data_IF_442414407738
#
_entry.id   IF_442414407738
#
_cell.length_a   1.000
_cell.length_b   1.000
_cell.length_c   1.000
_cell.angle_alpha   90.00
_cell.angle_beta   90.00
_cell.angle_gamma   90.00
#
_symmetry.space_group_name_H-M   'P 1'
#
loop_
_entity.id
_entity.type
_entity.pdbx_description
1 polymer ?
#
# COMPACT_ATOMS: atom_id res chain seq x y z
N UNK A 1 -9.75 -8.16 1.74
CA UNK A 1 -8.46 -8.43 0.38
C UNK A 1 -9.07 -7.48 -0.59
N UNK A 2 -7.90 -6.30 -0.93
CA UNK A 2 -8.59 -5.73 -2.20
C UNK A 2 -7.57 -6.21 -3.06
N UNK A 3 -8.06 -6.68 -4.54
CA UNK A 3 -7.85 -6.62 -5.44
C UNK A 3 -6.74 -5.55 -6.03
N UNK A 4 -7.24 -4.54 -5.65
CA UNK A 4 -6.51 -3.33 -6.11
C UNK A 4 -5.36 -3.23 -5.20
N UNK A 5 -5.13 -3.75 -4.11
CA UNK A 5 -3.70 -3.05 -3.23
C UNK A 5 -2.68 -4.42 -4.33
N UNK A 6 -3.29 -5.79 -4.23
CA UNK A 6 -2.79 -6.45 -5.05
C UNK A 6 -2.00 -6.13 -6.06
N UNK A 7 -2.98 -5.52 -7.15
CA UNK A 7 -2.61 -5.13 -8.82
C UNK A 7 -1.66 -4.07 -9.02
N UNK A 8 -1.82 -3.09 -7.62
CA UNK A 8 -1.08 -1.83 -7.62
C UNK A 8 0.44 -2.08 -7.54
N UNK A 9 0.03 -3.05 -6.27
CA UNK A 9 1.32 -3.62 -5.62
C UNK A 9 2.22 -4.31 -6.63
N UNK A 10 1.63 -5.43 -7.34
CA UNK A 10 2.44 -6.26 -8.36
C UNK A 10 3.35 -5.29 -9.89
N UNK A 11 2.05 -4.10 -9.92
CA UNK A 11 2.73 -3.41 -11.20
C UNK A 11 3.82 -2.54 -10.29
N UNK A 12 3.41 -1.88 -9.39
CA UNK A 12 4.96 -1.15 -8.72
C UNK A 12 6.20 -2.15 -8.36
N UNK A 13 5.85 -3.31 -8.13
CA UNK A 13 7.34 -4.78 -8.56
C UNK A 13 7.94 -4.51 -9.86
N UNK A 14 7.08 -4.85 -10.62
CA UNK A 14 7.21 -4.81 -12.13
C UNK A 14 8.35 -3.59 -12.51
N UNK A 15 7.47 -2.58 -12.28
CA UNK A 15 8.00 -1.36 -12.65
C UNK A 15 9.55 -0.92 -11.97
N UNK A 16 9.60 -1.36 -10.55
CA UNK A 16 10.67 -1.10 -10.32
C UNK A 16 11.93 -2.06 -10.68
N UNK A 17 11.58 -3.09 -10.96
CA UNK A 17 12.54 -4.03 -11.65
C UNK A 17 13.27 -4.06 -12.78
N UNK A 18 12.06 -3.24 -13.70
CA UNK A 18 12.24 -2.59 -15.35
C UNK A 18 13.22 -1.22 -14.90
N UNK A 19 12.94 -0.73 -14.31
CA UNK A 19 13.50 0.39 -13.69
C UNK A 19 15.16 0.49 -13.55
N UNK A 20 15.75 -0.42 -12.22
CA UNK A 20 16.60 -0.89 -12.39
C UNK A 20 17.31 -1.26 -13.46
N UNK A 21 16.99 -2.41 -14.47
CA UNK A 21 17.48 -2.81 -15.83
C UNK A 21 17.72 -1.35 -16.08
N UNK A 22 16.67 -0.38 -16.53
CA UNK A 22 17.24 0.85 -17.74
C UNK A 22 18.05 1.58 -16.70
N UNK A 23 18.40 1.50 -15.63
CA UNK A 23 19.66 2.08 -15.57
C UNK A 23 20.64 1.60 -15.23
N UNK A 24 20.45 0.09 -15.31
CA UNK A 24 21.80 -0.59 -15.77
C UNK A 24 21.79 -0.09 -17.61
N UNK A 25 21.62 0.26 -18.00
CA UNK A 25 21.23 0.08 -19.17
C UNK A 25 21.48 -1.63 -20.02
N UNK A 26 20.39 -2.49 -19.47
CA UNK A 26 20.55 -3.71 -19.72
C UNK A 26 19.49 -4.01 -20.21
N UNK A 27 19.77 -5.18 -21.19
CA UNK A 27 17.79 -5.90 -21.48
C UNK A 27 17.05 -5.22 -20.58
N UNK A 28 15.84 -5.14 -20.51
CA UNK A 28 14.43 -5.27 -19.64
C UNK A 28 14.43 -6.27 -19.00
N UNK A 29 14.35 -7.57 -20.06
CA UNK A 29 14.03 -8.81 -19.35
C UNK A 29 15.08 -9.65 -19.19
N UNK A 30 16.46 -9.03 -18.96
CA UNK A 30 17.98 -10.10 -18.52
C UNK A 30 17.77 -11.32 -17.67
N UNK A 31 16.53 -11.07 -16.74
CA UNK A 31 16.67 -12.17 -15.81
C UNK A 31 14.87 -11.80 -15.46
N UNK A 32 14.24 -12.94 -15.91
CA UNK A 32 13.13 -12.92 -15.97
C UNK A 32 12.26 -13.67 -14.77
N UNK A 33 12.85 -14.00 -13.88
CA UNK A 33 12.41 -14.67 -12.89
C UNK A 33 12.54 -13.77 -11.63
N UNK A 34 13.43 -12.90 -11.81
CA UNK A 34 13.38 -11.70 -10.89
C UNK A 34 12.48 -11.04 -11.18
N UNK A 35 11.98 -10.64 -12.29
CA UNK A 35 10.58 -10.00 -12.71
C UNK A 35 9.66 -10.41 -11.45
N UNK A 36 9.52 -12.00 -11.66
CA UNK A 36 8.37 -12.92 -10.55
C UNK A 36 8.73 -12.56 -9.51
N UNK A 37 10.03 -12.51 -8.83
CA UNK A 37 10.13 -12.11 -7.50
C UNK A 37 9.75 -10.63 -7.22
N UNK A 38 9.63 -9.71 -7.80
CA UNK A 38 9.67 -8.44 -7.84
C UNK A 38 7.99 -8.24 -7.42
N UNK A 39 7.25 -9.14 -8.79
CA UNK A 39 5.99 -9.14 -8.25
C UNK A 39 5.30 -9.53 -7.35
N UNK A 40 5.79 -10.59 -6.78
CA UNK A 40 5.24 -11.33 -5.45
C UNK A 40 5.29 -10.29 -4.51
N UNK A 41 6.98 -9.85 -4.44
CA UNK A 41 7.37 -9.15 -2.92
C UNK A 41 6.00 -7.40 -3.23
N UNK A 42 6.23 -6.82 -4.63
CA UNK A 42 5.03 -6.58 -4.58
C UNK A 42 3.79 -6.43 -4.34
N UNK A 43 3.03 -7.33 -4.69
CA UNK A 43 1.72 -7.85 -4.37
C UNK A 43 1.50 -7.82 -2.92
N UNK A 44 2.68 -8.61 -2.26
CA UNK A 44 2.06 -8.79 -0.55
C UNK A 44 2.79 -7.25 0.50
N UNK A 45 3.43 -6.50 -0.91
CA UNK A 45 3.35 -5.14 0.31
C UNK A 45 2.08 -4.21 -0.32
N UNK A 46 1.65 -4.34 -1.02
CA UNK A 46 0.59 -3.49 -1.86
C UNK A 46 -0.42 -4.05 -1.05
N UNK A 47 -0.73 -5.30 -0.93
CA UNK A 47 -2.03 -5.90 0.24
C UNK A 47 -1.56 -5.20 1.83
N UNK A 48 -0.63 -5.51 2.10
CA UNK A 48 -0.56 -4.96 3.53
C UNK A 48 -0.27 -3.69 3.65
N UNK A 49 -0.23 -2.63 2.98
CA UNK A 49 -0.23 -1.10 3.05
C UNK A 49 -1.66 -0.76 2.45
N UNK A 50 -2.65 -1.80 2.06
CA UNK A 50 -4.30 -1.79 1.80
C UNK A 50 -5.05 -2.47 2.76
N UNK A 51 -4.18 -2.97 4.00
CA UNK A 51 -5.45 -3.53 4.86
C UNK A 51 -4.77 -1.98 5.93
N UNK A 52 -3.25 -1.86 5.68
CA UNK A 52 -3.16 -0.74 7.23
C UNK A 52 -4.08 0.57 6.88
N UNK A 53 -3.96 0.74 5.69
CA UNK A 53 -4.33 2.00 5.40
C UNK A 53 -6.46 1.92 6.22
N UNK A 54 -6.95 0.46 5.43
CA UNK A 54 -8.71 0.76 6.20
C UNK A 54 -8.34 1.13 7.55
N UNK A 55 -7.65 0.07 8.46
CA UNK A 55 -7.25 0.23 9.63
C UNK A 55 -6.90 1.73 9.98
N UNK A 56 -5.73 2.00 9.90
CA UNK A 56 -5.82 3.80 9.90
C UNK A 56 -7.30 4.44 9.66
N UNK A 57 -7.97 4.52 8.99
CA UNK A 57 -9.03 5.11 8.66
C UNK A 57 -10.26 5.08 9.96
N UNK A 58 -10.34 3.90 10.38
CA UNK A 58 -11.42 3.06 11.55
C UNK A 58 -11.05 3.92 12.59
N UNK A 59 -9.31 3.72 12.96
CA UNK A 59 -8.73 4.74 13.86
C UNK A 59 -9.12 5.94 14.07
N UNK A 60 -9.22 6.45 12.92
CA UNK A 60 -9.89 8.12 13.05
C UNK A 60 -11.11 8.04 12.93
N UNK A 61 -12.01 7.65 12.55
CA UNK A 61 -13.26 7.87 12.94
C UNK A 61 -13.90 7.59 14.05
N UNK A 62 -12.63 6.48 15.08
CA UNK A 62 -13.47 6.39 16.51
C UNK A 62 -12.62 7.37 17.25
N UNK A 63 -11.52 7.89 17.14
CA UNK A 63 -10.83 8.98 17.25
C UNK A 63 -11.93 10.48 17.07
N UNK A 64 -12.45 10.36 15.89
CA UNK A 64 -13.46 11.31 15.41
C UNK A 64 -14.70 11.44 16.60
N UNK A 65 -15.76 10.44 16.91
CA UNK A 65 -16.29 10.30 17.58
C UNK A 65 -16.45 9.89 19.01
N UNK A 66 -14.71 9.71 19.66
CA UNK A 66 -14.12 10.56 20.97
C UNK A 66 -14.30 12.01 21.14
N UNK A 67 -13.81 12.51 20.06
CA UNK A 67 -13.46 13.85 20.29
C UNK A 67 -14.74 14.56 20.30
N UNK A 68 -16.16 14.27 19.29
CA UNK A 68 -17.44 14.70 19.37
C UNK A 68 -17.78 14.60 20.09
N UNK A 69 -18.03 13.33 21.00
CA UNK A 69 -18.57 13.17 23.04
C UNK A 69 -18.15 14.05 23.63
N UNK A 70 -16.44 14.20 23.74
CA UNK A 70 -16.23 15.72 24.61
C UNK A 70 -16.60 16.94 24.30
N UNK A 71 -16.74 17.38 22.78
CA UNK A 71 -17.70 18.55 22.50
C UNK A 71 -18.81 18.59 23.55
N UNK A 72 -19.31 17.76 23.54
CA UNK A 72 -21.16 17.64 24.34
C UNK A 72 -20.76 17.74 25.83
N UNK A 73 -19.83 17.26 26.05
CA UNK A 73 -19.47 17.36 27.85
C UNK A 73 -18.75 19.36 27.62
N UNK A 74 -18.66 19.32 27.07
CA UNK A 74 -17.62 20.77 26.83
C UNK A 74 -19.01 21.69 26.86
N UNK A 75 -19.84 21.60 25.94
CA UNK A 75 -20.92 22.66 25.77
C UNK A 75 -22.23 22.94 26.84
N UNK A 76 -21.70 21.75 27.18
CA UNK A 76 -22.67 21.07 29.01
C UNK A 76 -21.96 22.21 29.96
N UNK A 77 -20.97 22.61 30.32
CA UNK A 77 -20.39 23.09 31.21
C UNK A 77 -20.60 24.53 30.72
#
# INVERSE_FOLDING_TARGET
MGFTGIAVGTLMGLSTKLGSNVLQKVPYMRHPWEHVLFMGVGAGLGSYLQNKYHRDLEEVEELRLYLERREDVNKKA
#
